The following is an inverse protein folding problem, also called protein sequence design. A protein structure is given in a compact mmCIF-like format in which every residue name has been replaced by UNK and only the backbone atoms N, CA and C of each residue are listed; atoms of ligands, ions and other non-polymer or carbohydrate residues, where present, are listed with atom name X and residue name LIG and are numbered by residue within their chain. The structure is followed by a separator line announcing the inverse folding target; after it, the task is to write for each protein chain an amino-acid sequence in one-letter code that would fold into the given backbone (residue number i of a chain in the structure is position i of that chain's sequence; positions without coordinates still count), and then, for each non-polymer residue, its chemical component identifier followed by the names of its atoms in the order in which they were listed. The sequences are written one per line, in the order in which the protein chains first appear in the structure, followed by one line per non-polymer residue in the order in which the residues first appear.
data_IF_269600844858
#
_entry.id   IF_269600844858
#
_cell.length_a   1.000
_cell.length_b   1.000
_cell.length_c   1.000
_cell.angle_alpha   90.00
_cell.angle_beta   90.00
_cell.angle_gamma   90.00
#
_symmetry.space_group_name_H-M   'P 1'
#
loop_
_entity.id
_entity.type
_entity.pdbx_description
1 polymer ?
#
# COMPACT_ATOMS: atom_id res chain seq x y z
N UNK A 1 27.72 -1.25 -8.65
CA UNK A 1 26.83 -1.17 -10.07
C UNK A 1 26.70 -0.02 -10.39
N UNK A 2 26.95 1.50 -10.75
CA UNK A 2 26.53 2.43 -11.17
C UNK A 2 25.46 2.91 -12.62
N UNK A 3 25.37 1.67 -13.41
CA UNK A 3 24.78 1.49 -14.62
C UNK A 3 24.05 0.45 -14.70
N UNK A 4 22.73 0.35 -15.33
CA UNK A 4 22.53 -1.43 -15.84
C UNK A 4 21.85 -1.14 -17.43
N UNK A 5 22.36 -1.31 -18.54
CA UNK A 5 22.33 -0.69 -20.06
C UNK A 5 22.35 0.74 -19.76
N UNK A 6 21.40 0.79 -20.35
CA UNK A 6 20.98 2.40 -20.38
C UNK A 6 20.30 3.50 -18.75
N UNK A 7 19.93 2.53 -18.34
CA UNK A 7 19.09 2.96 -16.89
C UNK A 7 20.59 3.08 -15.75
N UNK A 8 20.63 4.61 -15.11
CA UNK A 8 21.10 4.61 -13.79
C UNK A 8 20.53 4.35 -12.74
N UNK A 9 21.41 3.32 -11.94
CA UNK A 9 20.77 2.59 -10.80
C UNK A 9 20.75 3.84 -9.21
N UNK A 10 20.05 3.52 -8.77
CA UNK A 10 20.05 4.59 -7.58
C UNK A 10 19.99 3.86 -6.63
N UNK A 11 19.50 2.98 -6.26
CA UNK A 11 19.66 2.13 -5.06
C UNK A 11 19.33 0.29 -5.46
N UNK A 12 19.18 -0.45 -4.34
CA UNK A 12 18.48 -1.67 -4.34
C UNK A 12 17.01 -1.45 -3.46
N UNK A 13 15.64 -2.20 -4.12
CA UNK A 13 14.36 -1.91 -3.67
C UNK A 13 14.04 -3.22 -2.92
N UNK A 14 14.41 -4.57 -3.64
CA UNK A 14 14.72 -6.15 -3.05
C UNK A 14 15.29 -6.81 -3.53
N UNK A 15 15.20 -8.02 -3.34
CA UNK A 15 15.65 -9.51 -3.97
C UNK A 15 14.73 -10.42 -3.76
N UNK A 16 14.72 -11.10 -4.52
CA UNK A 16 13.56 -12.07 -4.60
C UNK A 16 14.35 -13.34 -4.59
N UNK A 17 14.02 -14.64 -5.12
CA UNK A 17 14.58 -15.89 -5.09
C UNK A 17 15.33 -16.37 -6.30
N UNK A 18 15.13 -15.53 -7.70
CA UNK A 18 15.39 -15.71 -8.82
C UNK A 18 15.87 -13.94 -9.15
N UNK A 19 15.43 -13.15 -8.88
CA UNK A 19 15.88 -11.81 -8.85
C UNK A 19 16.17 -10.92 -8.31
N UNK A 20 16.84 -9.86 -8.96
CA UNK A 20 17.10 -8.56 -7.78
C UNK A 20 16.56 -7.56 -8.36
N UNK A 21 15.87 -6.37 -7.55
CA UNK A 21 15.20 -5.08 -7.80
C UNK A 21 16.02 -4.43 -7.35
N UNK A 22 16.64 -2.92 -8.38
CA UNK A 22 17.20 -2.11 -8.22
C UNK A 22 16.14 -1.07 -8.85
N UNK A 23 15.98 0.23 -8.01
CA UNK A 23 15.61 1.60 -8.50
C UNK A 23 16.24 2.36 -9.49
N UNK A 24 15.82 2.32 -10.14
CA UNK A 24 16.82 2.94 -11.35
C UNK A 24 16.55 4.46 -12.32
N UNK A 25 16.71 5.20 -12.90
CA UNK A 25 16.58 6.42 -13.69
C UNK A 25 16.75 6.18 -15.08
N UNK A 26 15.79 6.73 -15.92
CA UNK A 26 15.55 6.53 -16.91
C UNK A 26 16.35 7.78 -17.51
N UNK A 27 17.43 7.41 -18.34
CA UNK A 27 18.23 8.98 -19.21
C UNK A 27 17.45 9.56 -19.77
N UNK A 28 17.50 10.55 -20.17
CA UNK A 28 16.79 11.71 -20.58
C UNK A 28 15.66 12.31 -19.99
N UNK A 29 14.83 11.58 -19.62
CA UNK A 29 13.39 11.71 -19.36
C UNK A 29 13.10 11.98 -17.43
N UNK A 30 14.56 11.01 -17.02
CA UNK A 30 14.66 11.52 -15.53
C UNK A 30 13.76 10.58 -14.52
N UNK A 31 12.75 9.63 -15.08
CA UNK A 31 11.53 8.61 -14.43
C UNK A 31 12.53 7.95 -13.87
N UNK A 32 11.74 7.64 -12.46
CA UNK A 32 12.46 6.75 -12.22
C UNK A 32 11.47 5.20 -12.46
N UNK A 33 12.04 4.31 -12.08
CA UNK A 33 11.93 3.00 -12.49
C UNK A 33 11.93 1.96 -11.38
N UNK A 34 11.75 0.82 -11.86
CA UNK A 34 12.09 -0.50 -11.30
C UNK A 34 12.45 -1.62 -11.96
N UNK A 35 14.00 -1.62 -11.97
CA UNK A 35 15.04 -2.90 -12.55
C UNK A 35 14.85 -3.73 -11.77
N UNK A 36 13.66 -5.08 -12.51
CA UNK A 36 14.04 -6.36 -12.13
C UNK A 36 15.11 -6.94 -12.78
N UNK A 37 16.13 -7.52 -12.15
CA UNK A 37 17.63 -8.52 -13.19
C UNK A 37 17.02 -9.50 -12.48
N UNK A 38 17.72 -10.36 -14.13
CA UNK A 38 17.72 -12.13 -13.30
C UNK A 38 19.25 -12.25 -12.12
N UNK A 39 19.12 -12.91 -10.89
CA UNK A 39 19.70 -12.96 -10.45
C UNK A 39 19.62 -13.82 -9.47
N UNK A 40 19.93 -15.50 -9.65
CA UNK A 40 19.36 -16.22 -8.80
C UNK A 40 20.61 -16.23 -7.69
N UNK A 41 19.43 -16.92 -6.57
CA UNK A 41 20.25 -16.46 -4.79
C UNK A 41 20.90 -17.33 -4.81
N UNK A 42 20.67 -18.81 -5.38
CA UNK A 42 20.86 -19.90 -4.94
C UNK A 42 21.66 -21.04 -6.17
N UNK A 43 23.18 -21.02 -5.94
CA UNK A 43 23.64 -21.78 -7.34
C UNK A 43 22.94 -23.09 -7.47
N UNK A 44 22.13 -23.19 -6.09
CA UNK A 44 21.79 -24.45 -6.84
C UNK A 44 20.48 -24.66 -7.49
N UNK A 45 20.11 -23.56 -7.65
CA UNK A 45 19.38 -23.40 -8.16
C UNK A 45 19.73 -23.17 -10.01
N UNK A 46 20.69 -22.72 -9.83
CA UNK A 46 21.57 -22.51 -11.35
C UNK A 46 21.99 -24.19 -12.06
N UNK A 47 22.36 -25.28 -11.35
CA UNK A 47 23.20 -26.27 -10.90
C UNK A 47 21.65 -27.25 -11.75
N UNK A 48 20.31 -27.00 -10.71
CA UNK A 48 19.19 -27.99 -11.26
C UNK A 48 18.51 -27.38 -12.18
N UNK A 49 18.64 -26.22 -12.81
CA UNK A 49 17.43 -25.79 -13.58
C UNK A 49 18.12 -25.21 -15.05
N UNK A 50 19.18 -25.14 -14.99
CA UNK A 50 20.42 -24.26 -15.73
C UNK A 50 20.39 -23.00 -15.99
N UNK A 51 21.27 -22.18 -16.46
CA UNK A 51 21.20 -21.00 -16.88
C UNK A 51 20.26 -20.18 -17.90
N UNK A 52 20.32 -21.19 -18.98
CA UNK A 52 19.42 -21.37 -19.68
C UNK A 52 17.98 -21.05 -19.81
N UNK A 53 18.02 -22.07 -18.94
CA UNK A 53 16.46 -22.57 -18.62
C UNK A 53 15.62 -21.34 -17.45
N UNK A 54 16.46 -20.69 -16.48
CA UNK A 54 16.06 -19.41 -15.93
C UNK A 54 16.37 -18.18 -16.80
N UNK A 55 16.98 -18.23 -17.58
CA UNK A 55 16.68 -16.79 -18.17
C UNK A 55 15.82 -17.03 -19.35
N UNK A 56 15.38 -18.28 -20.00
CA UNK A 56 13.65 -18.83 -20.74
C UNK A 56 12.91 -18.08 -19.96
N UNK A 57 12.73 -18.50 -18.83
CA UNK A 57 11.82 -18.22 -17.98
C UNK A 57 11.57 -16.63 -17.46
N UNK A 58 12.99 -16.27 -17.19
CA UNK A 58 12.47 -14.96 -17.41
C UNK A 58 11.95 -14.12 -18.26
N UNK A 59 12.59 -14.51 -19.67
CA UNK A 59 12.25 -13.47 -20.70
C UNK A 59 10.38 -13.93 -21.02
N UNK A 60 10.42 -14.83 -20.96
CA UNK A 60 8.79 -15.57 -21.11
C UNK A 60 7.65 -14.89 -20.27
N UNK A 61 8.10 -14.71 -19.06
CA UNK A 61 7.63 -13.60 -17.59
C UNK A 61 7.66 -12.29 -18.41
N UNK A 62 8.72 -11.94 -19.04
CA UNK A 62 8.74 -10.02 -19.05
C UNK A 62 7.72 -10.12 -20.92
N UNK A 63 7.28 -10.98 -21.73
CA UNK A 63 6.60 -11.37 -22.80
C UNK A 63 5.10 -11.09 -22.45
N UNK A 64 4.76 -12.55 -21.31
CA UNK A 64 3.50 -12.46 -20.83
C UNK A 64 3.20 -11.05 -19.70
N UNK A 65 3.72 -10.36 -19.31
CA UNK A 65 3.61 -9.23 -18.64
C UNK A 65 3.00 -7.74 -19.76
N UNK A 66 4.20 -8.32 -20.70
CA UNK A 66 3.93 -7.03 -21.88
C UNK A 66 2.93 -7.08 -22.64
N UNK A 67 2.57 -8.52 -22.73
CA UNK A 67 0.93 -8.08 -23.21
C UNK A 67 -0.43 -7.60 -22.97
N UNK A 68 -0.01 -7.39 -21.50
CA UNK A 68 -1.09 -6.82 -20.16
C UNK A 68 -1.18 -5.69 -20.44
N UNK A 69 -2.34 -4.93 -20.58
CA UNK A 69 -2.46 -4.13 -20.02
C UNK A 69 -3.60 -3.71 -19.47
N UNK A 70 -3.28 -3.17 -17.63
CA UNK A 70 -4.91 -2.86 -16.87
C UNK A 70 -4.61 -1.74 -16.14
N UNK A 71 -5.96 -1.24 -15.60
CA UNK A 71 -5.65 -0.36 -14.42
C UNK A 71 -4.95 -1.01 -13.55
N UNK A 72 -5.28 -1.82 -13.25
CA UNK A 72 -4.60 -2.76 -11.78
C UNK A 72 -3.62 -3.33 -12.16
N UNK A 73 -3.08 -3.90 -13.07
CA UNK A 73 -1.74 -4.38 -13.05
C UNK A 73 -0.56 -3.60 -13.61
N UNK A 74 0.57 -3.72 -13.04
CA UNK A 74 1.90 -2.86 -13.13
C UNK A 74 2.31 -3.37 -14.86
N UNK A 75 2.50 -2.14 -15.54
CA UNK A 75 2.72 -2.71 -16.85
C UNK A 75 4.55 -2.67 -16.83
N UNK A 76 4.54 -3.31 -18.14
CA UNK A 76 6.41 -3.98 -18.58
C UNK A 76 6.61 -2.57 -19.11
N UNK A 77 7.45 -1.44 -18.69
CA UNK A 77 8.39 -0.16 -19.90
C UNK A 77 9.03 -0.63 -21.26
N UNK A 78 9.97 -1.46 -20.25
CA UNK A 78 11.23 -1.97 -21.25
C UNK A 78 11.76 -3.30 -20.65
N UNK A 79 12.22 -4.20 -21.58
CA UNK A 79 12.83 -5.15 -21.24
C UNK A 79 14.01 -5.29 -22.47
N UNK A 80 15.71 -5.30 -21.58
CA UNK A 80 16.74 -4.93 -22.06
C UNK A 80 17.44 -6.08 -21.84
N UNK A 81 19.10 -6.05 -22.09
CA UNK A 81 20.02 -7.13 -21.50
C UNK A 81 21.60 -5.90 -21.09
N UNK A 82 22.00 -6.52 -19.88
CA UNK A 82 23.68 -5.58 -19.46
C UNK A 82 24.68 -6.61 -19.11
N UNK A 83 25.49 -6.82 -19.43
CA UNK A 83 26.83 -7.86 -19.46
C UNK A 83 26.21 -9.42 -19.44
N UNK A 84 25.40 -9.66 -20.52
CA UNK A 84 24.62 -11.09 -20.34
C UNK A 84 23.68 -11.08 -19.34
N UNK A 85 22.72 -10.19 -18.46
CA UNK A 85 22.05 -10.79 -17.96
C UNK A 85 20.66 -9.65 -18.70
N UNK A 86 19.53 -10.37 -18.89
CA UNK A 86 18.31 -9.65 -18.95
C UNK A 86 17.84 -9.57 -17.69
N UNK A 87 17.36 -7.52 -18.08
CA UNK A 87 16.54 -7.39 -17.04
C UNK A 87 15.32 -6.54 -17.23
N UNK A 88 14.01 -6.73 -16.86
CA UNK A 88 12.75 -5.45 -16.89
C UNK A 88 12.83 -4.67 -16.15
N UNK A 89 12.35 -3.80 -17.24
CA UNK A 89 12.38 -2.15 -16.60
C UNK A 89 10.44 -2.23 -16.22
N UNK A 90 9.80 -1.88 -15.12
CA UNK A 90 9.05 -1.78 -14.55
C UNK A 90 8.03 -0.07 -14.01
N UNK A 91 7.08 0.30 -14.13
CA UNK A 91 6.94 1.16 -13.34
C UNK A 91 7.45 1.05 -11.91
N UNK A 92 7.45 2.41 -11.29
CA UNK A 92 8.55 2.52 -9.83
C UNK A 92 7.22 2.88 -9.08
N UNK A 93 6.86 2.37 -8.47
CA UNK A 93 5.82 2.25 -7.12
C UNK A 93 6.35 2.68 -5.52
N UNK A 94 6.18 3.30 -4.84
CA UNK A 94 7.07 4.18 -4.00
C UNK A 94 6.78 3.09 -2.52
N UNK A 95 5.14 2.79 -2.41
CA UNK A 95 4.37 2.14 -1.48
C UNK A 95 3.63 0.92 -2.18
N UNK A 96 3.88 0.05 -1.20
CA UNK A 96 3.10 -1.47 -1.22
C UNK A 96 2.12 -1.00 0.09
N UNK A 97 1.13 -2.28 -0.25
CA UNK A 97 0.41 -2.53 0.75
C UNK A 97 0.20 -2.86 2.08
N UNK A 98 1.28 -4.11 2.02
CA UNK A 98 2.76 -4.49 3.20
C UNK A 98 3.19 -3.26 4.04
N UNK A 99 3.66 -2.21 3.32
CA UNK A 99 4.22 -0.70 3.65
C UNK A 99 2.94 -0.06 4.62
N UNK A 100 1.55 -0.19 3.76
CA UNK A 100 0.52 0.70 4.48
C UNK A 100 -0.05 0.00 5.84
N UNK A 101 -0.57 -1.45 5.59
CA UNK A 101 -0.43 -2.14 6.88
C UNK A 101 0.78 -2.47 8.06
N UNK A 102 1.99 -2.13 7.72
CA UNK A 102 3.09 -1.96 8.67
C UNK A 102 3.34 -3.56 8.86
N UNK A 103 2.84 -4.42 7.42
CA UNK A 103 3.33 -5.75 7.68
C UNK A 103 4.95 -6.02 8.20
N UNK A 104 5.28 -6.32 9.03
CA UNK A 104 6.31 -6.87 9.71
C UNK A 104 7.41 -7.44 8.94
N UNK A 105 8.74 -8.28 9.05
CA UNK A 105 9.07 -9.47 8.61
C UNK A 105 8.47 -10.66 9.03
N UNK A 106 8.41 -9.84 10.60
CA UNK A 106 7.95 -11.70 11.14
C UNK A 106 5.85 -11.76 10.84
N UNK A 107 5.69 -12.53 9.62
CA UNK A 107 4.80 -11.68 9.12
C UNK A 107 3.09 -12.50 10.01
N UNK A 108 3.25 -12.85 11.32
CA UNK A 108 2.62 -13.60 12.18
C UNK A 108 2.17 -12.62 13.07
N UNK A 109 3.27 -11.31 13.32
CA UNK A 109 3.13 -10.28 14.19
C UNK A 109 1.67 -9.63 13.48
N UNK A 110 0.47 -8.59 14.06
CA UNK A 110 -0.58 -8.20 14.24
C UNK A 110 0.05 -7.02 13.28
N UNK A 111 -0.64 -6.55 12.45
CA UNK A 111 -0.62 -5.55 11.37
C UNK A 111 -1.64 -4.27 11.22
N UNK A 112 -1.70 -3.48 11.02
CA UNK A 112 -2.68 -2.38 10.75
C UNK A 112 -3.94 -2.72 10.43
N UNK A 113 -5.34 -2.88 11.14
CA UNK A 113 -6.43 -2.91 10.67
C UNK A 113 -6.39 -1.59 9.86
N UNK A 114 -7.39 -2.14 8.44
CA UNK A 114 -7.96 -0.73 7.79
C UNK A 114 -9.49 -0.34 7.83
N UNK A 115 -9.96 0.39 7.20
CA UNK A 115 -11.29 1.09 7.17
C UNK A 115 -12.13 -0.38 6.12
N UNK A 116 -13.27 -0.85 6.75
CA UNK A 116 -14.25 -1.65 5.79
C UNK A 116 -14.00 -0.95 4.06
N UNK A 117 -14.06 -0.15 4.35
CA UNK A 117 -14.64 0.96 2.53
C UNK A 117 -13.71 0.62 2.06
N UNK A 118 -11.75 0.90 2.50
CA UNK A 118 -10.55 0.78 1.88
C UNK A 118 -10.77 -0.33 1.59
N UNK A 119 -10.87 -1.62 2.43
CA UNK A 119 -10.23 -2.63 2.16
C UNK A 119 -11.18 -3.27 1.07
N UNK A 120 -12.47 -2.99 1.04
CA UNK A 120 -13.50 -2.93 -0.22
C UNK A 120 -13.03 -2.54 -1.38
N UNK A 121 -12.21 -1.40 -1.63
CA UNK A 121 -11.95 -0.44 -2.25
C UNK A 121 -10.89 -1.20 -3.35
N UNK A 122 -10.07 -1.87 -1.98
CA UNK A 122 -8.61 -2.26 -2.28
C UNK A 122 -8.73 -3.96 -3.23
N UNK A 123 -9.61 -4.61 -2.17
CA UNK A 123 -10.03 -5.70 -3.15
C UNK A 123 -10.65 -5.98 -4.22
N UNK A 124 -11.47 -5.08 -4.64
CA UNK A 124 -12.29 -5.13 -5.69
C UNK A 124 -11.43 -4.87 -6.76
N UNK A 125 -10.68 -3.73 -6.79
CA UNK A 125 -9.35 -3.47 -7.71
C UNK A 125 -8.28 -4.78 -7.93
N UNK A 126 -7.98 -5.38 -6.94
CA UNK A 126 -7.13 -6.26 -6.73
C UNK A 126 -7.69 -7.58 -7.34
N UNK A 127 -9.40 -7.79 -7.43
CA UNK A 127 -10.19 -8.85 -8.05
C UNK A 127 -10.22 -8.47 -9.23
N UNK A 128 -10.47 -7.17 -10.13
CA UNK A 128 -10.41 -6.52 -11.20
C UNK A 128 -9.20 -7.07 -11.92
N UNK A 129 -8.11 -6.87 -11.06
CA UNK A 129 -6.61 -6.99 -12.03
C UNK A 129 -6.61 -8.22 -12.12
N UNK A 130 -7.05 -9.64 -11.43
CA UNK A 130 -7.20 -10.79 -11.42
C UNK A 130 -8.33 -11.31 -12.58
N UNK A 131 -9.47 -10.86 -12.34
CA UNK A 131 -9.70 -10.78 -13.89
C UNK A 131 -9.29 -11.18 -15.15
N UNK A 132 -8.57 -10.14 -15.26
CA UNK A 132 -7.62 -9.79 -16.59
C UNK A 132 -6.65 -10.60 -16.69
N UNK A 133 -5.87 -10.93 -15.69
CA UNK A 133 -5.06 -12.06 -15.51
C UNK A 133 -5.18 -13.49 -16.02
N UNK A 134 -6.26 -13.59 -15.31
CA UNK A 134 -7.09 -15.15 -15.28
C UNK A 134 -7.96 -15.64 -16.77
N UNK A 135 -8.30 -14.58 -17.34
CA UNK A 135 -8.97 -14.40 -18.93
C UNK A 135 -7.50 -14.21 -19.76
N UNK A 136 -6.66 -14.00 -19.77
CA UNK A 136 -5.29 -14.29 -20.31
C UNK A 136 -4.49 -15.56 -19.76
N UNK A 137 -5.03 -16.88 -19.42
CA UNK A 137 -4.50 -17.82 -18.90
C UNK A 137 -4.16 -17.92 -17.54
N UNK A 138 -3.55 -16.62 -16.99
CA UNK A 138 -2.25 -16.33 -15.77
C UNK A 138 -2.89 -16.60 -14.54
N UNK A 139 -2.31 -17.57 -13.73
CA UNK A 139 -2.36 -17.67 -11.95
C UNK A 139 -1.71 -16.91 -11.50
N UNK A 140 -1.73 -16.07 -10.71
CA UNK A 140 -0.80 -15.51 -10.09
C UNK A 140 -0.11 -16.22 -8.76
N UNK A 141 -0.46 -16.77 -7.80
CA UNK A 141 0.18 -17.64 -7.32
C UNK A 141 1.10 -17.15 -6.00
N UNK A 142 1.36 -16.05 -6.06
CA UNK A 142 2.23 -15.16 -5.12
C UNK A 142 1.28 -13.91 -4.61
N UNK A 143 0.34 -14.04 -4.46
CA UNK A 143 -0.41 -12.51 -4.09
C UNK A 143 -0.54 -12.84 -2.49
N UNK A 144 -0.14 -11.17 -1.69
CA UNK A 144 0.40 -11.00 -0.78
C UNK A 144 0.24 -9.25 -0.55
N UNK A 145 -0.01 -8.58 0.63
CA UNK A 145 0.58 -7.80 0.87
C UNK A 145 1.79 -6.91 -0.05
N UNK A 146 2.40 -7.54 -0.63
CA UNK A 146 3.91 -6.67 -0.60
C UNK A 146 4.07 -7.24 -2.22
N UNK A 147 3.15 -7.85 -3.13
CA UNK A 147 2.54 -7.54 -4.09
C UNK A 147 1.62 -6.93 -4.92
N UNK A 148 0.92 -6.09 -3.79
CA UNK A 148 0.21 -5.30 -4.45
C UNK A 148 0.54 -3.59 -4.01
N UNK A 149 1.19 -3.14 -5.10
CA UNK A 149 1.66 -1.14 -4.97
C UNK A 149 0.29 -0.36 -4.70
N UNK A 150 0.70 0.64 -4.27
CA UNK A 150 -0.11 2.04 -4.12
C UNK A 150 0.45 2.67 -5.01
N UNK A 151 -0.37 3.29 -6.14
CA UNK A 151 -0.21 4.44 -6.66
C UNK A 151 0.08 6.10 -5.78
N UNK A 152 0.18 6.98 -6.64
CA UNK A 152 0.01 8.44 -5.90
C UNK A 152 -1.68 8.75 -5.85
N UNK A 153 -2.84 8.26 -6.38
CA UNK A 153 -4.15 8.47 -6.47
C UNK A 153 -4.18 7.60 -5.49
N UNK A 154 -3.97 6.36 -4.59
CA UNK A 154 -4.18 5.72 -3.95
C UNK A 154 -5.22 4.47 -4.89
N UNK A 155 -4.25 3.95 -5.70
CA UNK A 155 -4.63 2.48 -6.49
C UNK A 155 -3.70 1.70 -6.48
N UNK A 156 -4.85 0.52 -6.29
CA UNK A 156 -3.17 -0.78 -6.43
C UNK A 156 -3.68 -1.24 -7.91
N UNK A 157 -1.95 -1.48 -7.85
CA UNK A 157 -1.65 -2.38 -9.24
C UNK A 157 -0.76 -3.58 -8.26
N UNK A 158 -1.47 -4.76 -9.32
CA UNK A 158 -0.58 -5.94 -9.07
C UNK A 158 0.65 -6.29 -9.55
N UNK A 159 2.11 -6.62 -9.15
CA UNK A 159 3.48 -6.83 -9.49
C UNK A 159 3.43 -8.31 -9.21
N UNK A 160 4.99 -8.55 -9.85
CA UNK A 160 5.47 -9.71 -9.70
C UNK A 160 5.02 -11.07 -10.07
N UNK A 161 4.97 -10.99 -10.83
CA UNK A 161 4.02 -12.35 -11.77
C UNK A 161 5.25 -13.74 -12.02
N UNK A 162 6.50 -13.72 -11.23
CA UNK A 162 7.27 -14.51 -11.31
C UNK A 162 7.10 -16.01 -11.10
N UNK A 163 6.21 -15.71 -10.37
CA UNK A 163 5.47 -17.64 -9.81
C UNK A 163 4.16 -17.70 -10.70
N UNK A 164 3.79 -16.98 -11.75
CA UNK A 164 2.56 -17.15 -12.37
C UNK A 164 3.09 -18.28 -13.39
N UNK A 165 2.15 -19.05 -14.04
CA UNK A 165 1.95 -19.65 -14.66
C UNK A 165 0.53 -19.79 -15.94
N UNK A 166 0.90 -19.77 -17.10
CA UNK A 166 0.08 -19.85 -18.06
C UNK A 166 -0.32 -21.67 -17.68
N UNK A 167 -2.07 -21.64 -17.90
CA UNK A 167 -3.01 -22.53 -17.99
C UNK A 167 -1.93 -23.75 -18.43
N UNK A 168 -1.73 -24.67 -18.32
CA UNK A 168 -1.06 -25.91 -18.92
C UNK A 168 -0.05 -26.39 -19.33
N UNK A 169 1.33 -24.97 -18.44
CA UNK A 169 2.27 -25.62 -18.24
C UNK A 169 2.92 -26.20 -16.95
N UNK A 170 3.84 -27.19 -17.48
CA UNK A 170 4.75 -28.00 -16.30
C UNK A 170 6.01 -26.71 -16.32
N UNK A 171 6.40 -27.32 -14.84
CA UNK A 171 7.12 -26.84 -13.94
C UNK A 171 8.60 -26.85 -14.80
N UNK A 172 9.49 -25.62 -14.62
CA UNK A 172 10.53 -26.10 -14.40
C UNK A 172 11.87 -27.23 -13.30
N UNK A 173 11.08 -28.77 -14.30
CA UNK A 173 11.65 -29.66 -12.74
C UNK A 173 11.99 -29.88 -11.90
N UNK A 174 12.05 -28.79 -11.25
CA UNK A 174 12.54 -28.44 -9.82
C UNK A 174 11.88 -28.99 -8.59
N UNK A 175 11.84 -30.43 -8.33
CA UNK A 175 10.92 -30.71 -7.44
C UNK A 175 11.51 -29.99 -5.85
N UNK A 176 10.10 -29.74 -5.09
CA UNK A 176 10.54 -29.26 -3.64
C UNK A 176 10.86 -27.88 -3.56
N UNK A 177 10.74 -27.38 -4.78
CA UNK A 177 10.79 -25.47 -4.53
C UNK A 177 9.23 -25.21 -3.91
N UNK A 178 9.38 -24.64 -2.96
CA UNK A 178 8.35 -24.14 -2.42
C UNK A 178 7.79 -22.69 -3.12
N UNK A 179 6.59 -22.89 -3.58
CA UNK A 179 6.14 -21.25 -4.10
C UNK A 179 4.86 -20.66 -3.47
N UNK A 180 5.43 -19.74 -3.33
CA UNK A 180 4.49 -18.30 -2.83
C UNK A 180 4.84 -18.28 -1.15
N UNK A 181 4.82 -17.20 -0.55
CA UNK A 181 5.07 -16.69 0.65
C UNK A 181 3.70 -17.49 1.71
N UNK A 182 4.05 -18.34 2.51
CA UNK A 182 3.79 -19.64 3.30
C UNK A 182 2.59 -19.08 4.08
N UNK A 183 2.16 -18.04 4.12
CA UNK A 183 1.08 -17.46 5.12
C UNK A 183 0.13 -17.03 3.74
N UNK A 184 0.33 -16.89 2.70
CA UNK A 184 -1.23 -16.25 2.13
C UNK A 184 -1.37 -17.23 0.91
N UNK A 185 -0.28 -18.29 0.60
CA UNK A 185 -0.40 -19.45 -0.12
C UNK A 185 -1.39 -20.39 0.26
N UNK A 186 -2.29 -20.80 -0.91
CA UNK A 186 -3.13 -22.03 -0.82
C UNK A 186 -2.59 -23.22 -0.60
N UNK A 187 -3.42 -23.80 0.36
CA UNK A 187 -2.97 -25.47 0.75
C UNK A 187 -2.86 -26.26 -0.04
N UNK A 188 -3.21 -25.93 -1.80
CA UNK A 188 -3.01 -27.19 -2.50
C UNK A 188 -1.80 -26.51 -3.06
N UNK A 189 -1.33 -25.53 -3.26
CA UNK A 189 -0.17 -24.78 -3.99
C UNK A 189 1.22 -25.77 -2.89
N UNK A 190 1.12 -25.94 -2.01
CA UNK A 190 2.08 -26.73 -0.56
C UNK A 190 1.83 -28.28 -1.51
N UNK A 191 0.75 -28.57 -1.20
CA UNK A 191 0.56 -30.15 -1.96
C UNK A 191 0.92 -30.40 -2.90
N UNK A 192 0.00 -29.90 -4.22
CA UNK A 192 0.09 -30.52 -5.56
C UNK A 192 -0.02 -29.09 -6.30
N UNK A 193 1.10 -28.51 -5.98
CA UNK A 193 1.27 -26.95 -6.87
C UNK A 193 1.00 -27.18 -8.74
N UNK A 194 1.12 -28.37 -9.11
CA UNK A 194 0.73 -28.63 -10.85
C UNK A 194 -1.26 -28.39 -10.80
N UNK A 195 -1.20 -28.57 -9.72
CA UNK A 195 -2.96 -28.26 -9.98
C UNK A 195 -3.47 -27.08 -9.15
N UNK A 196 -2.89 -26.51 -9.10
CA UNK A 196 -3.14 -24.95 -8.56
C UNK A 196 -3.58 -24.27 -9.70
N UNK A 197 -4.90 -23.94 -9.75
CA UNK A 197 -5.94 -23.10 -10.99
C UNK A 197 -6.07 -21.76 -10.01
N UNK A 198 -6.80 -20.73 -10.68
CA UNK A 198 -7.58 -19.49 -10.15
C UNK A 198 -7.74 -19.33 -9.28
N UNK A 199 -8.14 -20.57 -8.19
CA UNK A 199 -8.66 -20.79 -7.07
C UNK A 199 -8.37 -20.42 -6.24
N UNK A 200 -6.30 -20.58 -6.48
CA UNK A 200 -5.04 -20.31 -5.53
C UNK A 200 -5.58 -18.83 -5.07
N UNK A 201 -5.57 -17.80 -6.06
CA UNK A 201 -5.48 -16.25 -5.86
C UNK A 201 -6.95 -16.23 -4.87
N UNK A 202 -7.84 -16.74 -5.46
CA UNK A 202 -9.02 -16.40 -4.69
C UNK A 202 -8.87 -16.55 -3.27
N UNK A 203 -8.17 -18.09 -2.49
CA UNK A 203 -7.82 -17.92 -1.28
C UNK A 203 -6.53 -16.59 -0.87
N UNK A 204 -5.67 -16.50 -2.08
CA UNK A 204 -5.02 -15.56 -1.30
C UNK A 204 -5.55 -14.43 -1.35
N UNK A 205 -6.53 -13.93 -1.77
CA UNK A 205 -7.27 -12.39 -1.74
C UNK A 205 -8.37 -12.60 -0.05
N UNK A 206 -8.76 -13.70 -0.22
CA UNK A 206 -9.65 -14.16 1.16
C UNK A 206 -8.55 -14.12 2.36
N UNK A 207 -7.35 -14.24 2.41
CA UNK A 207 -6.49 -14.35 3.10
C UNK A 207 -5.82 -12.86 3.40
N UNK A 208 -5.84 -11.98 2.26
CA UNK A 208 -5.77 -10.36 2.11
C UNK A 208 -6.61 -9.83 2.99
N UNK A 209 -8.22 -10.31 2.58
CA UNK A 209 -9.21 -9.66 3.29
C UNK A 209 -9.13 -9.40 4.60
N UNK A 210 -9.14 -11.14 5.19
CA UNK A 210 -8.84 -11.22 6.78
C UNK A 210 -7.52 -10.44 7.50
N UNK A 211 -6.74 -10.28 6.90
CA UNK A 211 -5.41 -9.54 7.33
C UNK A 211 -5.66 -7.78 7.20
N UNK A 212 -6.54 -7.57 6.21
CA UNK A 212 -6.82 -6.26 6.14
C UNK A 212 -8.09 -5.61 6.96
N UNK A 213 -8.96 -6.65 7.68
CA UNK A 213 -9.85 -6.78 7.94
C UNK A 213 -9.70 -6.53 9.90
N UNK A 214 -8.61 -7.08 9.77
CA UNK A 214 -8.63 -7.46 11.59
C UNK A 214 -7.27 -7.68 11.84
N UNK A 215 -6.19 -7.63 11.16
CA UNK A 215 -4.50 -6.82 11.39
C UNK A 215 -4.28 -8.33 11.45
N UNK A 216 -4.66 -9.73 11.53
CA UNK A 216 -3.98 -10.88 11.84
C UNK A 216 -4.34 -11.69 10.46
N UNK A 217 -3.32 -13.14 10.94
CA UNK A 217 -3.46 -14.06 9.56
C UNK A 217 -4.89 -14.68 10.28
N UNK A 218 -5.46 -15.83 9.18
CA UNK A 218 -6.24 -16.63 9.46
C UNK A 218 -5.80 -18.18 9.72
N UNK A 219 -4.86 -17.83 10.67
CA UNK A 219 -3.85 -19.49 10.89
C UNK A 219 -4.75 -20.25 11.61
N UNK A 220 -4.69 -21.21 11.18
CA UNK A 220 -5.34 -22.39 11.24
C UNK A 220 -5.28 -22.97 13.22
N UNK A 221 -6.52 -22.42 13.87
CA UNK A 221 -6.31 -23.07 15.26
C UNK A 221 -7.16 -24.11 15.53
N UNK A 222 -6.19 -24.50 17.04
CA UNK A 222 -7.75 -25.85 17.05
C UNK A 222 -8.78 -25.31 17.00
N UNK A 223 -9.61 -25.85 15.98
CA UNK A 223 -11.12 -25.43 15.92
C UNK A 223 -11.38 -24.72 14.60
N UNK A 224 -10.04 -23.54 13.80
CA UNK A 224 -10.24 -23.46 12.68
C UNK A 224 -9.79 -21.31 13.10
N UNK A 225 -10.04 -21.27 11.64
CA UNK A 225 -9.76 -19.39 12.00
C UNK A 225 -10.87 -18.84 12.67
N UNK A 226 -10.38 -18.12 13.64
CA UNK A 226 -11.21 -17.34 14.06
C UNK A 226 -12.16 -16.55 12.99
N UNK A 227 -13.69 -16.44 13.50
CA UNK A 227 -14.35 -15.32 12.82
C UNK A 227 -13.79 -14.18 12.73
N UNK A 228 -14.09 -13.03 11.36
CA UNK A 228 -13.40 -11.50 11.17
C UNK A 228 -14.71 -10.60 12.27
N UNK A 229 -15.86 -11.20 12.10
CA UNK A 229 -16.36 -10.69 13.43
C UNK A 229 -16.70 -10.90 14.66
N UNK A 230 -15.74 -11.95 15.24
CA UNK A 230 -15.41 -12.24 16.34
C UNK A 230 -14.17 -10.93 17.49
N UNK A 231 -13.70 -10.88 16.50
CA UNK A 231 -12.25 -9.85 16.07
C UNK A 231 -12.32 -7.92 15.83
N UNK A 232 -13.69 -8.27 15.14
CA UNK A 232 -14.09 -7.06 14.73
C UNK A 232 -15.94 -7.07 14.58
N UNK A 233 -16.70 -6.90 15.75
CA UNK A 233 -18.21 -7.12 15.87
C UNK A 233 -18.77 -6.21 14.76
N UNK A 234 -18.41 -5.21 14.04
CA UNK A 234 -18.93 -4.59 13.23
C UNK A 234 -19.23 -4.84 11.65
N UNK A 235 -18.22 -5.74 11.87
CA UNK A 235 -18.25 -6.65 10.32
C UNK A 235 -19.14 -7.54 9.89
N UNK A 236 -19.95 -8.13 11.16
CA UNK A 236 -21.32 -8.85 11.24
C UNK A 236 -20.84 -10.46 9.84
N UNK A 237 -22.41 -11.28 9.88
CA UNK A 237 -21.88 -12.66 9.86
C UNK A 237 -21.65 -12.37 7.90
N UNK A 238 -22.07 -11.53 7.42
CA UNK A 238 -21.94 -11.74 5.72
C UNK A 238 -20.85 -11.36 5.86
N UNK A 239 -19.69 -10.51 6.20
CA UNK A 239 -18.36 -10.36 6.06
C UNK A 239 -17.81 -12.13 6.25
N UNK A 240 -17.79 -12.67 7.52
CA UNK A 240 -17.18 -13.80 7.79
C UNK A 240 -17.91 -14.81 6.85
N UNK A 241 -18.99 -15.14 6.45
CA UNK A 241 -19.44 -16.00 5.11
C UNK A 241 -18.45 -15.50 4.11
N UNK A 242 -18.26 -14.50 3.34
CA UNK A 242 -17.29 -14.26 2.40
C UNK A 242 -16.21 -14.54 2.96
N UNK A 243 -15.38 -13.93 3.72
CA UNK A 243 -14.05 -14.45 3.91
C UNK A 243 -13.99 -15.95 4.17
N UNK A 244 -14.26 -16.57 5.03
CA UNK A 244 -14.29 -18.37 5.25
C UNK A 244 -14.98 -19.00 3.58
N UNK A 245 -15.79 -18.68 2.74
CA UNK A 245 -15.99 -19.60 1.52
C UNK A 245 -15.08 -19.15 0.75
N UNK A 246 -13.56 -17.73 0.80
CA UNK A 246 -12.25 -17.69 -0.18
C UNK A 246 -11.71 -18.45 0.67
N UNK A 247 -11.50 -18.49 1.79
CA UNK A 247 -10.54 -19.71 2.66
C UNK A 247 -10.61 -20.79 2.60
N UNK A 248 -11.81 -21.17 2.37
CA UNK A 248 -11.87 -22.82 1.84
C UNK A 248 -10.59 -23.56 1.78
N UNK A 249 -10.34 -24.55 2.61
CA UNK A 249 -9.54 -25.16 2.10
C UNK A 249 -9.44 -26.62 0.86
N UNK A 250 -10.78 -26.62 0.49
CA UNK A 250 -10.94 -27.20 -0.84
C UNK A 250 -11.17 -26.22 -2.15
N UNK A 251 -10.71 -26.08 -2.97
CA UNK A 251 -10.56 -25.05 -3.86
C UNK A 251 -12.11 -25.20 -4.37
N UNK A 252 -13.08 -26.14 -4.55
CA UNK A 252 -14.13 -26.11 -5.14
C UNK A 252 -15.65 -25.93 -4.29
N UNK A 253 -14.56 -25.61 -3.01
CA UNK A 253 -15.86 -24.98 -1.89
C UNK A 253 -15.32 -23.39 -1.98
N UNK A 254 -14.49 -22.84 -2.90
CA UNK A 254 -14.14 -20.86 -2.81
C UNK A 254 -15.19 -20.75 -3.54
N UNK A 255 -15.35 -19.33 -4.34
CA UNK A 255 -15.46 -18.81 -5.51
C UNK A 255 -14.95 -19.55 -6.53
N UNK A 256 -15.79 -19.50 -7.82
CA UNK A 256 -15.58 -20.31 -8.92
C UNK A 256 -14.25 -18.99 -9.81
N UNK A 257 -14.55 -17.92 -9.95
CA UNK A 257 -13.72 -16.82 -9.91
C UNK A 257 -13.87 -15.23 -9.17
N UNK A 258 -12.71 -15.05 -9.77
CA UNK A 258 -12.27 -13.82 -9.23
C UNK A 258 -13.45 -12.33 -9.31
N UNK A 259 -14.33 -12.74 -10.67
CA UNK A 259 -15.56 -11.84 -11.00
C UNK A 259 -16.67 -12.08 -9.67
N UNK A 260 -16.71 -13.74 -9.51
CA UNK A 260 -17.80 -13.97 -8.48
C UNK A 260 -17.49 -13.20 -7.42
N UNK A 261 -16.33 -13.50 -6.37
CA UNK A 261 -15.94 -13.44 -5.51
C UNK A 261 -15.87 -11.65 -5.61
N UNK A 262 -15.75 -10.61 -6.57
CA UNK A 262 -16.13 -9.49 -6.65
C UNK A 262 -17.35 -8.91 -6.65
N UNK A 263 -18.23 -9.64 -7.54
CA UNK A 263 -19.52 -9.19 -7.68
C UNK A 263 -19.94 -9.41 -5.94
N UNK A 264 -20.24 -10.57 -4.89
CA UNK A 264 -19.93 -11.16 -3.80
C UNK A 264 -20.17 -10.36 -2.51
N UNK A 265 -18.75 -9.71 -3.03
CA UNK A 265 -18.28 -8.48 -1.99
C UNK A 265 -18.79 -7.36 -2.74
N UNK A 266 -19.22 -6.84 -3.36
CA UNK A 266 -19.96 -5.75 -3.47
C UNK A 266 -21.42 -5.83 -2.68
N UNK A 267 -22.01 -7.19 -2.80
CA UNK A 267 -22.83 -7.08 -1.78
C UNK A 267 -23.19 -7.24 -0.26
N UNK A 268 -22.12 -8.05 -0.08
CA UNK A 268 -21.52 -7.57 1.05
C UNK A 268 -21.43 -6.22 1.57
N UNK A 269 -20.60 -5.90 1.02
CA UNK A 269 -20.02 -4.16 1.31
C UNK A 269 -21.89 -2.87 1.10
N UNK A 270 -22.52 -3.46 0.44
CA UNK A 270 -23.62 -2.71 0.74
C UNK A 270 -24.56 -3.12 1.19
N UNK A 271 -24.78 -4.18 1.58
CA UNK A 271 -25.44 -4.76 3.51
C UNK A 271 -24.62 -3.87 4.78
N UNK A 272 -23.26 -4.46 4.71
CA UNK A 272 -22.37 -3.85 5.97
C UNK A 272 -22.68 -2.18 5.65
N UNK A 273 -22.57 -1.55 4.33
CA UNK A 273 -22.98 -0.11 4.85
C UNK A 273 -24.60 0.22 4.97
N UNK A 274 -25.50 -0.25 4.93
CA UNK A 274 -27.04 0.03 5.23
C UNK A 274 -26.69 0.05 6.39
N UNK A 275 -26.44 -0.67 7.30
CA UNK A 275 -26.61 -0.94 8.69
C UNK A 275 -25.73 -0.28 9.19
N UNK A 276 -24.18 -0.08 9.10
CA UNK A 276 -23.43 0.84 9.68
C UNK A 276 -23.94 2.54 9.50
N UNK A 277 -25.02 3.03 8.69
CA UNK A 277 -25.64 3.73 8.05
C UNK A 277 -26.44 4.47 9.32
N UNK A 278 -27.00 3.20 10.11
CA UNK A 278 -28.13 3.82 11.12
C UNK A 278 -27.65 4.07 12.52
N UNK A 279 -26.68 3.58 12.84
CA UNK A 279 -25.38 3.99 13.91
C UNK A 279 -25.07 5.67 13.68
N UNK A 280 -25.12 5.97 12.80
CA UNK A 280 -24.40 7.31 12.68
C UNK A 280 -24.87 8.91 13.59
N UNK A 281 -25.34 8.81 15.01
CA UNK A 281 -25.77 9.54 15.53
C UNK A 281 -24.84 10.55 16.86
N UNK A 282 -23.78 10.23 16.89
CA UNK A 282 -22.81 10.84 17.76
C UNK A 282 -21.99 12.00 17.73
N UNK A 283 -22.96 12.85 18.38
CA UNK A 283 -21.74 14.44 18.57
C UNK A 283 -20.60 14.12 19.09
N UNK A 284 -19.89 14.61 18.84
CA UNK A 284 -18.41 15.14 19.72
C UNK A 284 -18.24 16.10 20.47
N UNK A 285 -18.57 15.73 22.28
CA UNK A 285 -18.48 16.32 23.19
C UNK A 285 -16.96 15.90 23.63
N UNK A 286 -16.26 16.78 23.30
CA UNK A 286 -14.51 16.66 23.88
C UNK A 286 -14.21 18.07 24.47
N UNK A 287 -13.30 17.68 25.94
CA UNK A 287 -13.09 19.25 26.39
C UNK A 287 -11.90 19.34 25.54
N UNK A 288 -11.75 20.93 24.82
CA UNK A 288 -10.62 21.53 24.32
C UNK A 288 -9.51 21.77 25.23
N UNK A 289 -8.64 21.59 24.40
CA UNK A 289 -7.52 21.15 24.87
C UNK A 289 -6.84 22.57 25.57
N UNK A 290 -5.68 22.41 26.07
CA UNK A 290 -5.14 23.75 26.45
C UNK A 290 -4.13 23.85 25.29
N UNK A 291 -3.18 25.26 24.97
CA UNK A 291 -2.71 25.55 23.89
C UNK A 291 -1.57 24.79 24.26
N UNK A 292 -1.05 24.44 23.14
CA UNK A 292 0.01 23.37 22.88
C UNK A 292 1.28 24.08 21.93
N UNK A 293 2.69 23.86 22.56
CA UNK A 293 3.74 24.62 22.26
C UNK A 293 3.90 23.62 20.92
N UNK A 294 4.54 23.68 19.38
CA UNK A 294 5.06 22.92 19.24
C UNK A 294 5.98 22.97 18.15
N UNK A 295 7.33 22.04 18.14
CA UNK A 295 8.06 22.54 16.77
C UNK A 295 7.75 23.03 15.66
N UNK A 296 8.70 24.22 15.00
CA UNK A 296 8.08 24.62 13.40
C UNK A 296 9.24 24.32 12.69
N UNK A 297 10.56 23.93 13.28
CA UNK A 297 11.65 23.80 12.47
C UNK A 297 11.13 22.19 11.90
N UNK A 298 11.45 21.88 10.43
CA UNK A 298 11.52 20.00 10.40
C UNK A 298 12.52 19.61 10.66
N UNK A 299 13.00 18.59 10.92
CA UNK A 299 14.09 17.90 11.52
C UNK A 299 14.36 16.80 11.03
N UNK A 300 14.94 15.49 11.14
CA UNK A 300 15.92 14.55 10.70
C UNK A 300 15.33 13.74 12.42
N UNK A 301 13.79 12.54 12.29
CA UNK A 301 13.40 11.91 12.80
C UNK A 301 13.88 10.27 12.29
N UNK A 302 14.45 9.75 12.89
CA UNK A 302 14.61 8.38 12.92
C UNK A 302 13.77 7.45 13.19
N UNK A 303 13.46 6.35 12.37
CA UNK A 303 12.36 5.19 12.30
C UNK A 303 12.04 4.48 13.64
N UNK A 304 12.66 4.25 14.44
CA UNK A 304 13.16 3.88 15.91
C UNK A 304 12.87 4.84 16.89
N UNK A 305 13.07 5.74 16.80
CA UNK A 305 13.12 7.71 17.51
C UNK A 305 11.17 7.89 17.65
N UNK A 306 10.65 7.83 16.35
CA UNK A 306 9.77 8.42 16.28
C UNK A 306 8.65 8.09 17.06
N UNK A 307 8.22 7.01 17.74
CA UNK A 307 7.34 6.27 18.51
C UNK A 307 7.76 7.23 20.01
N UNK A 308 8.57 7.15 20.54
CA UNK A 308 8.68 8.16 21.86
C UNK A 308 8.49 9.91 21.49
N UNK A 309 9.44 10.44 19.99
CA UNK A 309 9.73 11.31 20.24
C UNK A 309 8.48 12.30 19.42
N UNK A 310 6.86 11.67 19.16
CA UNK A 310 6.18 12.49 18.56
C UNK A 310 4.68 11.39 18.92
N UNK A 311 4.83 10.45 20.28
CA UNK A 311 4.02 10.03 20.85
C UNK A 311 2.93 9.14 19.90
N UNK A 312 3.62 8.06 19.09
CA UNK A 312 3.01 6.87 18.57
C UNK A 312 3.11 5.58 18.87
N UNK A 313 1.91 4.99 18.49
CA UNK A 313 1.70 3.74 19.11
C UNK A 313 3.07 2.50 17.65
N UNK A 314 3.07 1.34 18.24
CA UNK A 314 4.00 0.51 17.50
C UNK A 314 3.10 -0.03 16.37
N UNK A 315 1.81 0.62 15.60
CA UNK A 315 1.24 0.52 14.65
C UNK A 315 1.25 2.18 14.19
N UNK A 316 2.08 2.67 14.47
CA UNK A 316 2.88 4.39 14.07
C UNK A 316 1.42 5.17 14.26
N UNK A 317 0.53 4.83 14.86
CA UNK A 317 -0.61 5.81 15.35
C UNK A 317 -0.71 6.65 16.45
N UNK A 318 -1.78 7.88 15.89
CA UNK A 318 -1.10 8.29 17.66
C UNK A 318 -1.57 7.87 18.78
N UNK A 319 -0.94 7.64 20.23
CA UNK A 319 -1.24 7.15 21.08
C UNK A 319 -2.43 8.55 21.57
N UNK A 320 -2.55 9.70 21.17
CA UNK A 320 -3.22 10.73 22.14
C UNK A 320 -4.07 11.86 20.65
N UNK A 321 -5.12 12.17 20.95
CA UNK A 321 -5.81 12.59 20.01
C UNK A 321 -6.60 13.87 20.90
N UNK A 322 -6.25 14.93 19.66
CA UNK A 322 -6.54 16.09 20.23
C UNK A 322 -7.82 16.52 19.82
N UNK A 323 -8.89 17.66 20.56
CA UNK A 323 -9.74 18.13 20.15
C UNK A 323 -9.68 19.64 19.67
N UNK A 324 -9.32 20.44 18.38
CA UNK A 324 -9.41 21.22 17.63
C UNK A 324 -10.64 22.07 17.54
N UNK A 325 -10.82 23.16 17.55
CA UNK A 325 -11.91 24.39 17.41
C UNK A 325 -11.76 24.84 16.54
N UNK A 326 -10.82 24.09 14.99
CA UNK A 326 -10.45 24.37 14.01
C UNK A 326 -11.84 25.64 13.42
N UNK A 327 -11.45 27.09 12.53
CA UNK A 327 -12.23 27.71 11.99
C UNK A 327 -11.83 28.11 10.68
N UNK A 328 -12.76 28.12 9.55
CA UNK A 328 -12.87 28.15 8.50
C UNK A 328 -11.93 29.83 8.60
N UNK A 329 -11.45 30.17 7.52
CA UNK A 329 -11.45 31.78 7.22
C UNK A 329 -10.68 31.83 5.87
N UNK A 330 -12.16 32.31 5.15
CA UNK A 330 -12.62 31.94 3.82
C UNK A 330 -12.59 30.97 3.01
N UNK A 331 -12.58 30.48 2.14
CA UNK A 331 -13.08 29.41 1.00
C UNK A 331 -11.92 28.10 1.24
N UNK A 332 -10.71 29.05 1.71
CA UNK A 332 -9.72 27.65 1.66
C UNK A 332 -9.03 27.52 2.70
N UNK A 333 -8.68 28.16 3.67
CA UNK A 333 -7.77 28.53 4.96
C UNK A 333 -8.63 27.93 6.01
N UNK A 334 -7.90 26.81 6.65
CA UNK A 334 -8.26 26.50 8.09
C UNK A 334 -7.04 26.96 9.56
N UNK A 335 -7.95 28.36 10.06
CA UNK A 335 -6.93 28.57 10.97
C UNK A 335 -7.19 27.56 12.53
N UNK A 336 -6.42 27.42 13.01
CA UNK A 336 -6.47 26.40 14.54
C UNK A 336 -5.72 27.22 15.60
N UNK A 337 -6.68 27.81 16.28
CA UNK A 337 -6.44 28.46 17.30
C UNK A 337 -5.59 27.78 18.77
N UNK A 338 -5.91 26.69 18.69
CA UNK A 338 -5.12 25.62 19.48
C UNK A 338 -3.67 25.82 19.13
N UNK A 339 -3.04 25.86 18.59
CA UNK A 339 -1.60 25.87 17.72
C UNK A 339 -1.38 27.33 17.38
N UNK A 340 -1.88 27.99 17.20
CA UNK A 340 -1.75 28.95 16.28
C UNK A 340 -1.19 29.19 14.87
N UNK A 341 -1.61 27.82 14.43
CA UNK A 341 -1.35 27.48 13.00
C UNK A 341 -2.31 28.18 11.86
N UNK A 342 -1.97 28.50 10.69
CA UNK A 342 -3.35 28.87 9.50
C UNK A 342 -2.32 27.40 8.63
N UNK A 343 -3.43 26.95 8.77
CA UNK A 343 -3.43 25.43 7.25
C UNK A 343 -4.04 26.06 6.25
N UNK A 344 -3.84 25.72 5.03
CA UNK A 344 -4.28 25.14 3.38
C UNK A 344 -5.40 24.18 3.47
N UNK A 345 -6.25 24.60 3.71
CA UNK A 345 -7.82 23.45 3.60
C UNK A 345 -7.34 22.57 2.53
N UNK A 346 -7.33 23.05 1.22
CA UNK A 346 -7.38 22.61 0.24
C UNK A 346 -6.50 21.63 -0.57
N UNK A 347 -5.23 22.11 -0.19
CA UNK A 347 -4.10 21.32 -0.24
C UNK A 347 -3.47 21.66 -1.86
N UNK A 348 -2.15 20.80 -2.27
CA UNK A 348 -1.95 20.75 -3.84
C UNK A 348 -2.98 19.96 -4.31
N UNK A 349 -3.46 20.19 -5.29
CA UNK A 349 -4.37 19.90 -6.51
C UNK A 349 -3.64 18.39 -7.09
N UNK A 350 -2.64 18.08 -6.88
CA UNK A 350 -2.51 16.86 -7.22
C UNK A 350 -1.45 16.19 -6.24
N UNK A 351 -1.06 14.97 -6.13
CA UNK A 351 0.13 14.39 -5.33
C UNK A 351 1.61 14.95 -5.90
N UNK A 352 2.51 15.06 -5.37
CA UNK A 352 3.86 15.40 -5.49
C UNK A 352 5.10 15.12 -4.82
N UNK A 353 5.77 14.90 -5.78
CA UNK A 353 7.03 14.22 -5.04
C UNK A 353 8.25 15.24 -3.65
N UNK A 354 8.40 14.50 -2.96
CA UNK A 354 9.01 15.43 -2.12
C UNK A 354 9.85 17.05 -2.39
N UNK A 355 10.87 16.67 -3.15
CA UNK A 355 11.06 17.91 -3.89
C UNK A 355 9.66 18.95 -4.67
N UNK A 356 9.09 18.40 -5.07
CA UNK A 356 8.17 18.97 -5.87
C UNK A 356 6.96 19.54 -4.49
N UNK A 357 6.87 18.84 -3.65
CA UNK A 357 6.60 19.65 -2.12
C UNK A 357 7.29 20.99 -2.15
N UNK A 358 8.49 20.88 -1.58
CA UNK A 358 9.49 21.84 -1.18
C UNK A 358 8.91 23.29 -2.54
N UNK A 359 9.40 22.84 -3.87
CA UNK A 359 9.10 23.93 -4.70
C UNK A 359 7.43 24.26 -4.59
N UNK A 360 6.44 24.01 -4.39
CA UNK A 360 4.91 24.11 -4.60
C UNK A 360 4.62 24.83 -2.73
N UNK A 361 5.52 25.06 -1.79
CA UNK A 361 5.84 25.78 -1.01
C UNK A 361 6.41 27.43 -1.03
N UNK A 362 7.44 27.04 -1.62
CA UNK A 362 8.05 28.26 -2.35
C UNK A 362 7.07 29.29 -3.42
N UNK A 363 6.59 28.20 -3.96
CA UNK A 363 5.44 29.65 -5.03
C UNK A 363 4.44 30.17 -4.69
N UNK A 364 3.86 29.48 -3.16
CA UNK A 364 2.67 29.87 -2.07
C UNK A 364 3.75 31.37 -1.84
N UNK A 365 5.02 31.45 -0.91
CA UNK A 365 5.57 32.22 -0.46
C UNK A 365 5.69 33.35 -1.82
N UNK A 366 6.35 32.95 -2.76
CA UNK A 366 6.37 34.11 -3.95
C UNK A 366 4.85 34.70 -5.01
N UNK A 367 3.83 34.08 -4.42
CA UNK A 367 2.23 34.83 -5.17
C UNK A 367 2.26 35.35 -3.71
N UNK A 368 2.51 35.45 -2.63
CA UNK A 368 1.57 35.78 -1.45
C UNK A 368 0.82 35.12 -1.55
N UNK A 369 0.17 34.04 -1.18
CA UNK A 369 -1.12 33.25 -1.13
C UNK A 369 -1.41 33.70 0.57
N UNK A 370 -2.99 34.23 0.03
CA UNK A 370 -3.73 34.61 1.11
C UNK A 370 -2.70 35.89 1.59
N UNK A 371 -2.11 36.70 1.63
CA UNK A 371 -1.31 37.65 1.97
C UNK A 371 -0.06 37.38 2.95
N UNK A 372 0.43 35.90 2.83
CA UNK A 372 1.52 35.62 3.45
C UNK A 372 2.50 35.36 2.58
N UNK A 373 3.87 35.02 3.21
CA UNK A 373 4.81 34.71 3.29
C UNK A 373 5.67 33.67 3.35
N UNK A 374 5.51 33.01 4.74
CA UNK A 374 5.60 32.13 5.17
C UNK A 374 5.20 30.64 5.59
N UNK A 375 4.77 30.62 4.15
CA UNK A 375 4.03 29.25 4.25
C UNK A 375 5.28 28.21 3.94
N UNK A 376 4.92 26.74 4.48
CA UNK A 376 6.30 25.64 4.85
C UNK A 376 5.71 24.51 5.27
N UNK A 377 6.41 23.36 4.88
CA UNK A 377 5.32 22.22 5.01
C UNK A 377 5.23 22.13 6.43
N UNK A 378 4.25 21.12 7.06
CA UNK A 378 4.09 21.16 8.42
C UNK A 378 4.99 20.15 8.64
N UNK A 379 5.55 20.37 10.31
CA UNK A 379 6.07 18.94 10.93
C UNK A 379 5.12 17.80 11.27
N UNK A 380 6.01 16.69 11.39
CA UNK A 380 5.13 15.60 11.84
C UNK A 380 4.34 15.67 13.37
N UNK A 381 5.20 16.52 13.95
CA UNK A 381 4.17 16.74 15.37
C UNK A 381 2.68 17.75 14.93
N UNK A 382 2.80 18.15 14.09
CA UNK A 382 1.56 19.05 13.55
C UNK A 382 0.79 18.43 13.03
N UNK A 383 0.84 17.82 11.95
CA UNK A 383 0.25 16.88 11.13
C UNK A 383 -0.44 16.10 12.34
N UNK A 384 -0.19 15.28 12.71
CA UNK A 384 -0.14 14.49 13.85
C UNK A 384 -1.33 14.79 14.86
N UNK A 385 -1.80 16.55 14.88
CA UNK A 385 -2.43 16.74 16.19
C UNK A 385 -3.05 17.31 15.45
N UNK A 386 -3.99 17.38 13.75
CA UNK A 386 -5.27 17.41 13.33
C UNK A 386 -6.15 16.62 13.29
N UNK A 387 -4.93 14.96 13.43
CA UNK A 387 -5.64 14.15 12.75
C UNK A 387 -7.62 14.04 14.40
N UNK A 388 -7.81 12.99 13.99
CA UNK A 388 -9.07 12.53 14.64
C UNK A 388 -9.15 11.03 15.06
N UNK A 389 -9.60 10.64 15.71
CA UNK A 389 -9.71 8.88 15.92
C UNK A 389 -10.07 7.97 14.96
N UNK A 390 -9.40 7.31 14.10
CA UNK A 390 -10.39 6.61 13.22
C UNK A 390 -12.00 6.08 13.82
N UNK A 391 -12.87 6.01 13.12
CA UNK A 391 -14.11 5.19 13.38
C UNK A 391 -14.17 4.45 12.20
N UNK A 392 -15.38 3.56 12.40
CA UNK A 392 -15.77 2.44 11.82
C UNK A 392 -16.61 3.42 10.38
N UNK A 393 -17.02 4.23 11.10
CA UNK A 393 -17.60 4.85 10.13
C UNK A 393 -17.27 6.16 9.44
N UNK A 394 -16.13 6.79 9.55
CA UNK A 394 -15.42 7.71 8.81
C UNK A 394 -13.93 7.02 7.90
N UNK A 395 -14.24 7.74 6.93
CA UNK A 395 -13.25 6.99 6.27
C UNK A 395 -12.16 8.35 5.99
N UNK A 396 -12.41 9.07 7.31
CA UNK A 396 -11.25 10.08 6.66
C UNK A 396 -10.97 10.57 8.39
N UNK A 397 -9.78 10.84 8.43
CA UNK A 397 -9.56 11.76 10.11
C UNK A 397 -9.05 12.65 10.30
N UNK A 398 -9.14 13.52 9.19
CA UNK A 398 -9.52 15.08 9.12
C UNK A 398 -10.92 15.67 9.27
N UNK A 399 -11.00 16.89 10.07
CA UNK A 399 -12.00 17.52 10.13
C UNK A 399 -12.39 17.82 8.44
N UNK A 400 -13.89 18.19 8.39
CA UNK A 400 -14.56 18.52 7.21
C UNK A 400 -14.09 19.51 6.37
N UNK A 401 -13.54 20.60 7.47
CA UNK A 401 -12.51 21.77 6.73
C UNK A 401 -11.61 21.51 5.66
N UNK A 402 -10.77 20.42 5.83
CA UNK A 402 -9.79 20.04 4.54
C UNK A 402 -10.58 18.92 3.69
N UNK A 403 -9.66 19.66 2.48
CA UNK A 403 -9.87 18.51 1.24
C UNK A 403 -10.27 17.09 1.36
N UNK A 404 -11.72 16.22 1.02
CA UNK A 404 -11.37 14.83 0.94
C UNK A 404 -10.80 14.48 -0.10
N UNK A 405 -10.12 15.07 -1.37
CA UNK A 405 -9.67 14.24 -2.09
C UNK A 405 -8.09 13.75 -1.83
N UNK A 406 -7.36 14.05 -0.56
CA UNK A 406 -5.96 14.46 0.22
C UNK A 406 -6.01 12.79 0.36
N UNK A 407 -5.09 12.13 1.02
CA UNK A 407 -5.26 10.90 1.22
C UNK A 407 -3.81 10.47 2.00
N UNK A 408 -2.85 11.32 1.51
CA UNK A 408 -1.55 11.35 2.24
C UNK A 408 -1.31 12.82 2.25
N UNK A 409 -0.27 12.96 3.45
CA UNK A 409 0.46 14.41 3.56
C UNK A 409 2.24 14.73 4.06
N UNK A 410 2.59 14.64 2.79
CA UNK A 410 3.76 15.38 3.01
C UNK A 410 4.07 16.16 4.53
N UNK A 411 5.23 15.33 5.33
CA UNK A 411 5.83 16.23 6.59
C UNK A 411 7.15 16.71 5.83
N UNK A 412 7.27 18.23 6.71
CA UNK A 412 8.41 18.44 6.52
C UNK A 412 9.88 17.51 6.91
N UNK A 413 9.67 17.22 7.86
CA UNK A 413 10.51 16.15 8.55
C UNK A 413 10.83 14.51 7.79
N UNK A 414 12.03 14.33 7.81
CA UNK A 414 12.63 13.40 7.23
C UNK A 414 13.23 12.23 7.89
N UNK A 415 13.23 11.07 7.46
CA UNK A 415 13.79 10.14 8.18
C UNK A 415 15.46 9.61 7.95
N UNK A 416 15.85 10.07 6.67
CA UNK A 416 16.79 9.61 5.91
C UNK A 416 17.02 10.52 4.42
N UNK A 417 18.24 10.20 4.05
CA UNK A 417 18.54 10.91 2.89
C UNK A 417 17.14 10.90 1.79
N UNK A 418 16.79 9.13 1.89
CA UNK A 418 15.76 9.37 0.87
C UNK A 418 14.68 9.07 0.98
N UNK A 419 14.36 9.28 2.43
CA UNK A 419 12.94 9.22 2.90
C UNK A 419 12.26 10.20 3.79
N UNK A 420 10.98 10.75 3.68
CA UNK A 420 10.28 11.48 4.70
C UNK A 420 9.53 11.33 5.28
N UNK A 421 8.81 11.52 6.00
CA UNK A 421 7.69 11.40 6.78
C UNK A 421 6.35 11.80 6.00
N UNK A 422 5.82 10.57 6.24
CA UNK A 422 4.41 11.55 5.55
C UNK A 422 2.93 10.73 6.80
N UNK A 423 2.04 11.17 6.44
CA UNK A 423 0.59 10.90 7.57
C UNK A 423 -0.51 10.68 6.60
N UNK A 424 -0.84 9.02 6.86
CA UNK A 424 -1.79 8.85 6.10
C UNK A 424 -3.42 9.56 6.86
N UNK A 425 -4.07 10.40 6.30
CA UNK A 425 -5.36 10.93 6.99
C UNK A 425 -6.61 10.15 6.69
N UNK A 426 -6.69 9.19 6.13
CA UNK A 426 -8.09 8.06 6.08
C UNK A 426 -7.60 7.31 7.25
N UNK A 427 -6.29 6.47 7.83
CA UNK A 427 -6.34 5.40 8.53
C UNK A 427 -5.22 5.84 9.52
N UNK A 428 -4.92 7.12 9.61
CA UNK A 428 -4.93 7.87 10.94
C UNK A 428 -3.47 7.50 11.74
N UNK A 429 -2.11 7.25 10.61
CA UNK A 429 -0.80 6.75 10.90
C UNK A 429 0.01 7.44 10.28
N UNK A 430 0.76 7.86 10.75
CA UNK A 430 2.86 8.13 10.01
C UNK A 430 2.92 6.90 9.61
N UNK A 431 4.18 7.56 8.56
CA UNK A 431 4.36 6.41 7.57
C UNK A 431 6.01 7.17 6.67
N UNK A 432 6.51 6.52 6.54
CA UNK A 432 8.20 6.92 6.02
C UNK A 432 8.15 6.19 4.57
N UNK A 433 8.04 7.90 3.46
CA UNK A 433 7.74 7.88 2.37
C UNK A 433 9.26 7.66 1.13
N UNK A 434 9.28 6.99 0.19
CA UNK A 434 10.61 7.61 -0.66
C UNK A 434 10.42 8.98 -1.17
N UNK A 435 11.43 9.44 -1.40
CA UNK A 435 11.18 11.51 -1.50
C UNK A 435 10.88 10.94 -3.37
N UNK A 436 11.02 10.02 -3.77
CA UNK A 436 10.83 10.31 -5.43
C UNK A 436 9.21 9.33 -5.25
N UNK A 437 8.82 9.20 -4.49
CA UNK A 437 6.96 8.81 -3.95
C UNK A 437 6.16 10.06 -4.24
N UNK A 438 4.90 10.14 -4.15
CA UNK A 438 4.34 10.95 -3.78
C UNK A 438 3.31 11.21 -3.03
N UNK A 439 2.82 12.29 -2.16
CA UNK A 439 1.89 12.68 -1.69
C UNK A 439 1.53 13.97 -1.45
N UNK A 440 0.37 14.64 -0.83
CA UNK A 440 -0.43 15.83 -1.31
C UNK A 440 0.58 16.97 -0.34
N UNK A 441 0.19 18.05 -0.70
CA UNK A 441 0.67 19.39 0.70
C UNK A 441 -0.79 20.26 0.85
N UNK A 442 -0.15 20.24 2.61
CA UNK A 442 -0.90 21.06 2.95
C UNK A 442 -0.17 22.39 3.95
N UNK A 443 -0.47 22.95 3.15
CA UNK A 443 1.31 24.48 3.60
C UNK A 443 0.58 24.20 5.32
N UNK A 444 1.65 24.68 5.98
CA UNK A 444 0.99 25.86 7.12
C UNK A 444 1.68 27.27 7.29
N UNK A 445 1.23 28.27 7.83
CA UNK A 445 2.15 29.42 8.65
C UNK A 445 1.67 29.42 10.16
N UNK A 446 2.24 30.42 10.53
CA UNK A 446 1.95 30.88 12.47
C UNK A 446 1.52 32.15 11.83
N UNK A 447 -0.11 32.11 12.46
CA UNK A 447 -0.93 33.33 12.24
C UNK A 447 -0.37 34.66 13.13
#
# INVERSE_FOLDING_TARGET
MNRLGRYEVIGRLGRGGMSMVYKGRAPLTGRIVALKVLAPRDELLIDLAGEGQLRQAFLDEARIMGGISHAHVAEVVDCDEAGGRPFIVLEYYAHSLGTLIGEAYEVERPSRPISVAKTTRYLRQTLKGLERLHFAGIVHRDLKPYNLMLTGDDRIKIIDFGLSRLRGEERLGIKGLQVGSPFYAAPEQEIRPETADERADIYSVAMLAYRLLTGRLAAPAVGGAPLPSSLRPELGASWDEWVMTGLAPEPSRRFATARQMRSALEDVFAAWKATSAAECLFVEDGEVGSAVIMRREPKRIRSYQAQAEVGLDRLMRPTTYQVHQLRSRGDRLVLDPLTGLLWQGQGSEFPLDWRQAGEYVEQLNRQGYAGRSEWRLPTLPELLTILRPPTVERDFCLPLLFSRKIHWLWSGDWCSLRQAWMVDIVECFAERLDKDGTASVCAVCSV
#
